data_IF_794680346994
#
_entry.id   IF_794680346994
#
_cell.length_a   1.000
_cell.length_b   1.000
_cell.length_c   1.000
_cell.angle_alpha   90.00
_cell.angle_beta   90.00
_cell.angle_gamma   90.00
#
_symmetry.space_group_name_H-M   'P 1'
#
loop_
_entity.id
_entity.type
_entity.pdbx_description
1 polymer ?
#
# COMPACT_ATOMS: atom_id res chain seq x y z
N UNK A 1 -20.15 -7.71 -3.30
CA UNK A 1 -19.95 -6.95 -2.11
C UNK A 1 -18.75 -6.33 -1.85
N UNK A 2 -18.51 -4.93 -2.52
CA UNK A 2 -17.10 -4.45 -1.97
C UNK A 2 -17.50 -3.42 -0.91
N UNK A 3 -17.36 -4.80 0.59
CA UNK A 3 -17.17 -4.02 1.46
C UNK A 3 -15.96 -3.78 2.15
N UNK A 4 -15.01 -2.75 2.28
CA UNK A 4 -14.12 -2.62 3.05
C UNK A 4 -13.54 -0.62 2.60
N UNK A 5 -14.72 0.07 2.84
CA UNK A 5 -14.24 1.69 2.45
C UNK A 5 -12.84 2.18 3.68
N UNK A 6 -11.86 1.65 3.97
CA UNK A 6 -11.06 2.18 4.31
C UNK A 6 -11.19 3.58 4.81
N UNK A 7 -11.55 3.96 5.79
CA UNK A 7 -11.66 4.78 6.75
C UNK A 7 -10.49 5.72 7.07
N UNK A 8 -9.58 4.96 5.93
CA UNK A 8 -8.14 5.78 6.01
C UNK A 8 -7.89 6.78 5.26
N UNK A 9 -7.59 8.07 5.92
CA UNK A 9 -7.29 9.08 5.73
C UNK A 9 -5.81 10.08 5.51
N UNK A 10 -5.43 10.46 4.71
CA UNK A 10 -3.75 11.41 5.34
C UNK A 10 -3.63 12.33 6.24
N UNK A 11 -3.42 11.70 7.44
CA UNK A 11 -3.53 12.93 8.66
C UNK A 11 -3.11 14.06 7.96
N UNK A 12 -2.20 14.46 7.17
CA UNK A 12 -1.39 15.31 6.98
C UNK A 12 -2.35 16.20 5.72
N UNK A 13 -3.31 16.18 4.57
CA UNK A 13 -4.07 16.46 3.97
C UNK A 13 -5.65 16.66 4.71
N UNK A 14 -5.89 16.45 6.30
CA UNK A 14 -6.87 15.83 6.80
C UNK A 14 -6.46 17.52 7.79
N UNK A 15 -5.63 17.42 8.07
CA UNK A 15 -5.50 18.75 9.04
C UNK A 15 -4.91 19.98 7.60
N UNK A 16 -4.46 19.33 6.34
CA UNK A 16 -4.88 20.82 5.12
C UNK A 16 -5.83 21.03 5.10
N UNK A 17 -7.10 20.29 5.41
CA UNK A 17 -8.43 20.46 4.76
C UNK A 17 -8.66 19.99 3.12
N UNK A 18 -7.46 19.13 3.02
CA UNK A 18 -7.70 18.60 1.30
C UNK A 18 -7.78 17.54 1.17
N UNK A 19 -8.49 17.36 -0.17
CA UNK A 19 -9.21 15.70 -0.65
C UNK A 19 -8.09 14.94 0.05
N UNK A 20 -8.16 13.94 0.96
CA UNK A 20 -7.41 12.45 1.09
C UNK A 20 -7.79 11.61 0.10
N UNK A 21 -6.74 11.40 -0.45
CA UNK A 21 -7.01 10.31 -1.63
C UNK A 21 -6.14 9.19 -1.78
N UNK A 22 -6.21 7.96 -0.73
CA UNK A 22 -5.19 7.33 -1.02
C UNK A 22 -5.79 6.07 -2.13
N UNK A 23 -4.51 5.98 -2.49
CA UNK A 23 -4.09 4.64 -3.40
C UNK A 23 -3.47 3.41 -3.09
N UNK A 24 -3.82 2.26 -3.12
CA UNK A 24 -3.15 0.70 -2.97
C UNK A 24 -2.54 0.89 -4.01
N UNK A 25 -0.74 0.58 -3.60
CA UNK A 25 0.00 0.23 -4.42
C UNK A 25 0.29 -1.32 -5.00
N UNK A 26 0.25 -1.80 -3.63
CA UNK A 26 0.45 -3.02 -3.43
C UNK A 26 -0.11 -3.75 -2.11
N UNK A 27 -0.40 -4.80 -2.37
CA UNK A 27 -1.14 -6.03 -1.51
C UNK A 27 -0.06 -7.21 -1.09
N UNK A 28 0.48 -7.39 -0.09
CA UNK A 28 1.77 -8.12 0.08
C UNK A 28 1.31 -9.20 1.14
N UNK A 29 0.93 -10.48 1.30
CA UNK A 29 0.87 -11.52 2.54
C UNK A 29 1.74 -11.45 2.76
N UNK A 30 2.65 -11.09 3.91
CA UNK A 30 2.97 -11.70 5.20
C UNK A 30 2.95 -12.97 5.99
N UNK A 31 3.79 -13.70 6.00
CA UNK A 31 3.51 -14.98 6.84
C UNK A 31 4.37 -14.49 8.61
N UNK A 32 3.51 -13.86 9.21
CA UNK A 32 3.84 -13.54 10.86
C UNK A 32 3.59 -15.13 11.32
N UNK A 33 4.50 -14.89 12.75
CA UNK A 33 4.42 -15.59 13.81
C UNK A 33 3.04 -16.37 14.35
N UNK A 34 2.23 -15.20 13.94
CA UNK A 34 0.80 -15.61 14.53
C UNK A 34 -0.48 -16.18 13.24
N UNK A 35 -0.16 -15.79 12.26
CA UNK A 35 -0.55 -16.41 11.22
C UNK A 35 -0.07 -15.12 9.91
N UNK A 36 -0.85 -15.72 8.50
CA UNK A 36 -0.72 -14.86 7.22
C UNK A 36 -1.38 -13.76 7.76
N UNK A 37 -0.73 -12.49 7.66
CA UNK A 37 -1.10 -11.25 7.32
C UNK A 37 -1.24 -10.82 6.16
N UNK A 38 -1.77 -9.71 5.58
CA UNK A 38 -2.22 -9.44 4.66
C UNK A 38 -1.68 -8.19 4.90
N UNK A 39 -0.17 -6.86 4.31
CA UNK A 39 -0.03 -5.65 4.11
C UNK A 39 -0.56 -4.76 2.76
N UNK A 40 -1.34 -3.84 3.35
CA UNK A 40 -1.61 -3.47 1.75
C UNK A 40 -1.15 -1.77 2.59
N UNK A 41 0.17 -1.46 1.42
CA UNK A 41 0.90 -0.28 0.51
C UNK A 41 0.04 0.88 -0.14
N UNK A 42 0.17 2.25 0.42
CA UNK A 42 -0.93 2.63 0.06
C UNK A 42 -0.28 4.02 0.01
N UNK A 43 -0.69 4.93 -1.07
CA UNK A 43 0.19 6.03 -1.17
C UNK A 43 -1.43 7.22 -1.48
N UNK A 44 -0.87 8.33 -0.86
CA UNK A 44 -1.41 9.62 -1.41
C UNK A 44 -1.07 10.24 -2.03
N UNK A 45 -2.48 10.01 -3.17
CA UNK A 45 -2.43 10.91 -4.69
C UNK A 45 -2.18 12.27 -4.40
N UNK A 46 -2.77 13.17 -2.88
CA UNK A 46 -2.22 14.37 -3.13
C UNK A 46 -1.29 14.98 -2.16
N UNK A 47 -0.82 14.35 -1.58
CA UNK A 47 0.46 14.78 -1.19
C UNK A 47 1.85 13.70 -1.07
N UNK A 48 1.26 12.94 -1.93
CA UNK A 48 2.74 11.50 -2.41
C UNK A 48 2.90 11.10 -0.75
N UNK A 49 2.37 10.81 0.23
CA UNK A 49 3.04 10.38 1.23
C UNK A 49 2.72 8.65 1.06
N UNK A 50 3.21 8.06 1.86
CA UNK A 50 3.10 6.43 2.04
C UNK A 50 3.14 5.85 3.09
N UNK A 51 2.11 4.66 2.97
CA UNK A 51 1.68 4.09 3.78
C UNK A 51 1.66 2.67 4.09
N UNK A 52 1.86 2.04 4.91
CA UNK A 52 1.23 0.32 5.09
C UNK A 52 0.01 0.43 6.42
N UNK A 53 -0.78 -0.55 5.45
CA UNK A 53 -2.22 -1.38 7.14
C UNK A 53 -1.85 -2.46 6.78
N UNK A 54 -2.26 -3.06 7.88
CA UNK A 54 -2.13 -4.71 8.32
C UNK A 54 -3.39 -5.68 7.90
N UNK A 55 -4.73 -4.23 7.53
CA UNK A 55 -6.19 -4.15 8.37
C UNK A 55 -6.63 -3.96 9.22
N UNK A 56 -6.59 -2.78 9.93
CA UNK A 56 -8.19 -2.90 11.13
C UNK A 56 -8.33 -0.90 11.28
N UNK A 57 -6.97 -0.42 11.22
CA UNK A 57 -7.41 0.59 11.63
C UNK A 57 -5.69 1.75 11.42
N UNK A 58 -4.79 0.74 11.61
CA UNK A 58 -3.14 1.17 11.86
C UNK A 58 -2.86 1.65 10.32
N UNK A 59 -2.26 2.65 10.15
CA UNK A 59 -1.03 3.06 9.04
C UNK A 59 0.05 3.65 10.00
N UNK A 60 1.01 2.89 8.92
CA UNK A 60 2.68 3.34 9.50
C UNK A 60 2.97 3.73 8.43
N UNK A 61 3.75 4.88 8.11
CA UNK A 61 4.44 5.81 7.40
C UNK A 61 5.87 4.59 6.51
N UNK A 62 5.50 4.41 5.61
CA UNK A 62 6.51 3.68 5.10
C UNK A 62 7.69 4.61 4.43
N UNK A 63 9.00 4.30 5.21
CA UNK A 63 10.55 4.95 4.37
C UNK A 63 10.23 4.32 2.95
N UNK A 64 11.27 5.39 2.06
CA UNK A 64 11.63 4.76 0.61
C UNK A 64 11.95 3.64 0.44
N UNK A 65 13.38 3.04 1.45
CA UNK A 65 13.56 1.64 1.23
C UNK A 65 12.49 0.51 1.09
N UNK A 66 11.59 0.36 2.08
CA UNK A 66 10.85 -0.45 2.37
C UNK A 66 9.75 -0.18 1.10
N UNK A 67 9.22 0.98 0.95
CA UNK A 67 8.40 1.01 -0.32
C UNK A 67 9.10 0.39 -1.31
N UNK A 68 10.13 0.99 -1.47
CA UNK A 68 11.38 0.16 -3.17
C UNK A 68 10.88 -1.21 -3.05
N UNK A 69 10.61 -1.74 -1.68
CA UNK A 69 10.97 -3.40 -1.55
C UNK A 69 10.25 -4.65 -2.26
N UNK A 70 8.77 -3.23 -1.54
CA UNK A 70 7.28 -4.38 -2.19
C UNK A 70 6.38 -3.31 -3.00
N UNK A 71 6.85 -2.27 -2.97
CA UNK A 71 6.25 -1.06 -4.23
C UNK A 71 6.95 -1.15 -5.20
N UNK A 72 7.31 -2.43 -5.88
CA UNK A 72 8.54 -2.37 -7.17
C UNK A 72 7.52 -1.72 -7.81
N UNK A 73 7.49 -0.63 -8.59
CA UNK A 73 6.77 -0.63 -10.07
C UNK A 73 6.96 -2.27 -10.75
N UNK A 74 5.87 -2.90 -11.23
CA UNK A 74 5.89 -4.33 -11.57
C UNK A 74 6.71 -4.03 -12.75
N UNK A 75 7.99 -3.99 -12.43
CA UNK A 75 8.51 -4.61 -13.82
C UNK A 75 7.79 -5.58 -14.19
N UNK A 76 6.63 -5.61 -15.34
CA UNK A 76 6.02 -6.76 -15.84
C UNK A 76 6.99 -7.57 -16.26
N UNK A 77 7.44 -8.88 -15.36
CA UNK A 77 8.18 -10.04 -15.79
C UNK A 77 6.65 -10.22 -16.79
N UNK A 78 6.94 -10.04 -17.97
CA UNK A 78 6.63 -10.73 -19.33
C UNK A 78 6.80 -12.44 -19.11
N UNK A 79 6.58 -13.30 -18.42
CA UNK A 79 7.35 -14.56 -19.04
C UNK A 79 8.38 -14.94 -20.50
N UNK A 80 9.61 -14.38 -20.51
CA UNK A 80 10.06 -13.72 -21.99
C UNK A 80 10.52 -15.35 -21.86
N UNK A 81 9.42 -16.43 -22.63
CA UNK A 81 8.74 -17.40 -22.98
C UNK A 81 10.34 -18.16 -23.21
N UNK A 82 11.11 -19.19 -22.64
CA UNK A 82 11.24 -20.32 -22.64
C UNK A 82 11.00 -20.95 -24.15
N UNK A 83 11.53 -20.94 -25.39
CA UNK A 83 11.10 -21.48 -26.73
C UNK A 83 11.67 -20.93 -27.42
N UNK A 84 12.47 -21.57 -28.45
CA UNK A 84 13.72 -22.07 -29.14
C UNK A 84 15.06 -21.77 -29.59
#
# INVERSE_FOLDING_TARGET
MIDSLFTLYCEDCEVAARPSRLWVRAEIEVSTSRGPETQHYLECMNCGFRFKSCMEDHMEAVDDEEWRRFVKEAVVFLPQGEGA
#
